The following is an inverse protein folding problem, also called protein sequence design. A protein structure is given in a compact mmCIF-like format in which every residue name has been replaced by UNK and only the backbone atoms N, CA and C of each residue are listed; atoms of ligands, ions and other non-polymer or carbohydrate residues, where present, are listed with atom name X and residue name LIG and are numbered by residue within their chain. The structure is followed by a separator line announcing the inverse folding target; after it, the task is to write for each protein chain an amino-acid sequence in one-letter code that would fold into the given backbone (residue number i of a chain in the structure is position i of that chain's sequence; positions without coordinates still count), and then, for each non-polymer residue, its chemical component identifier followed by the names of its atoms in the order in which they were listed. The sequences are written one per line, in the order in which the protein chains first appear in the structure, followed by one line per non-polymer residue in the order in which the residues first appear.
data_IF_859601471988
#
_entry.id   IF_859601471988
#
_cell.length_a   1.000
_cell.length_b   1.000
_cell.length_c   1.000
_cell.angle_alpha   90.00
_cell.angle_beta   90.00
_cell.angle_gamma   90.00
#
_symmetry.space_group_name_H-M   'P 1'
#
loop_
_entity.id
_entity.type
_entity.pdbx_description
1 polymer ?
#
# COMPACT_ATOMS: atom_id res chain seq x y z
N UNK A 1 6.89 6.45 15.92
CA UNK A 1 5.55 7.18 16.32
C UNK A 1 5.69 7.91 17.74
N UNK A 2 5.96 7.53 18.35
CA UNK A 2 6.15 8.10 19.78
C UNK A 2 6.40 9.11 20.51
N UNK A 3 7.93 9.09 19.67
CA UNK A 3 8.38 10.68 19.49
C UNK A 3 8.35 11.76 18.71
N UNK A 4 7.16 11.38 17.78
CA UNK A 4 7.05 12.51 16.92
C UNK A 4 5.03 13.02 17.47
N UNK A 5 4.37 11.78 18.53
CA UNK A 5 3.33 12.16 18.51
C UNK A 5 3.22 13.63 19.11
N UNK A 6 1.96 14.25 18.63
CA UNK A 6 1.56 15.78 18.75
C UNK A 6 2.30 17.04 18.70
N UNK A 7 3.01 16.39 17.24
CA UNK A 7 4.42 17.60 17.06
C UNK A 7 3.62 17.82 15.55
N UNK A 8 2.73 17.07 15.15
CA UNK A 8 2.29 17.66 13.38
C UNK A 8 0.59 17.28 13.76
N UNK A 9 -0.23 17.96 13.24
CA UNK A 9 -1.72 17.68 13.17
C UNK A 9 -2.10 16.67 11.78
N UNK A 10 -0.89 16.07 10.68
CA UNK A 10 -1.05 15.06 10.05
C UNK A 10 0.20 14.31 9.62
N UNK A 11 0.69 13.31 8.99
CA UNK A 11 1.58 12.44 9.19
C UNK A 11 1.28 11.69 7.60
N UNK A 12 2.56 11.64 7.00
CA UNK A 12 2.64 11.28 5.80
C UNK A 12 3.64 10.05 5.76
N UNK A 13 2.72 8.66 5.76
CA UNK A 13 3.63 7.74 6.14
C UNK A 13 4.35 6.74 4.95
N UNK A 14 5.26 6.68 4.55
CA UNK A 14 6.23 6.05 3.60
C UNK A 14 5.47 4.26 3.33
N UNK A 15 5.12 3.57 2.93
CA UNK A 15 4.58 2.23 2.48
C UNK A 15 5.66 0.69 3.13
N UNK A 16 5.79 0.40 3.47
CA UNK A 16 4.93 -0.80 4.03
C UNK A 16 4.56 0.42 5.60
N UNK A 17 3.23 0.35 6.33
CA UNK A 17 3.08 1.00 7.52
C UNK A 17 3.67 0.05 8.25
N UNK A 18 3.80 -1.11 8.57
CA UNK A 18 3.87 -2.33 9.77
C UNK A 18 5.22 -3.07 8.24
N UNK A 19 6.18 -3.47 9.37
CA UNK A 19 7.33 -4.52 8.67
C UNK A 19 6.46 -5.90 8.72
N UNK A 20 7.03 -6.97 8.42
CA UNK A 20 6.74 -8.44 8.25
C UNK A 20 6.31 -9.47 10.16
N UNK A 21 7.42 -8.34 10.78
CA UNK A 21 7.88 -8.86 12.53
C UNK A 21 6.50 -8.11 12.95
N UNK A 22 6.06 -6.91 12.39
CA UNK A 22 4.97 -6.31 13.48
C UNK A 22 3.58 -6.63 13.18
N UNK A 23 3.44 -7.81 13.25
CA UNK A 23 1.76 -8.20 12.96
C UNK A 23 0.81 -7.56 14.42
N UNK A 24 1.13 -7.41 15.37
CA UNK A 24 0.26 -7.14 16.01
C UNK A 24 0.03 -6.06 16.62
N UNK A 25 0.75 -5.08 15.61
CA UNK A 25 0.43 -3.41 16.37
C UNK A 25 -0.93 -2.70 15.69
N UNK A 26 -1.15 -2.37 16.86
CA UNK A 26 -2.71 -1.79 17.07
C UNK A 26 -2.50 -0.46 15.75
N UNK A 27 -2.48 0.16 14.89
CA UNK A 27 -2.64 1.77 14.31
C UNK A 27 -3.15 2.37 15.70
N UNK A 28 -4.57 2.02 15.84
CA UNK A 28 -5.51 2.83 16.75
C UNK A 28 -4.20 3.46 17.90
N UNK A 29 -3.46 2.77 18.17
CA UNK A 29 -2.74 3.27 19.40
C UNK A 29 -1.74 3.65 18.97
N UNK A 30 -0.94 3.66 17.77
CA UNK A 30 -0.25 4.56 17.26
C UNK A 30 -0.52 6.14 17.28
N UNK A 31 -1.72 6.36 16.44
CA UNK A 31 -2.08 7.52 16.43
C UNK A 31 -3.70 7.95 17.30
N UNK A 32 -3.06 9.34 17.86
CA UNK A 32 -3.82 10.21 18.89
C UNK A 32 -5.39 10.49 17.70
N UNK A 33 -6.15 10.20 18.49
CA UNK A 33 -7.84 10.66 18.04
C UNK A 33 -8.03 12.03 17.38
N UNK A 34 -8.04 11.94 16.30
CA UNK A 34 -8.18 13.35 15.88
C UNK A 34 -6.75 13.51 14.96
N UNK A 35 -5.87 13.00 14.60
CA UNK A 35 -4.61 13.12 14.26
C UNK A 35 -4.59 12.19 12.91
N UNK A 36 -4.51 12.67 11.86
CA UNK A 36 -4.76 12.57 10.14
C UNK A 36 -3.29 11.80 9.95
N UNK A 37 -3.41 10.87 9.72
CA UNK A 37 -2.63 9.78 9.13
C UNK A 37 -2.80 9.27 7.32
N UNK A 38 -1.49 9.71 6.43
CA UNK A 38 -1.81 9.29 4.84
C UNK A 38 -0.58 8.33 4.79
N UNK A 39 -1.26 7.31 3.89
CA UNK A 39 -0.29 6.29 3.62
C UNK A 39 0.72 6.48 2.22
N UNK A 40 2.03 6.36 1.85
CA UNK A 40 2.09 6.91 0.44
C UNK A 40 1.87 5.42 -0.32
N UNK A 41 0.81 5.65 -1.09
CA UNK A 41 -0.05 4.43 -1.55
C UNK A 41 -0.22 5.35 -2.81
N UNK A 42 0.46 5.90 -4.18
CA UNK A 42 0.15 7.02 -5.02
C UNK A 42 -0.67 6.15 -5.77
N UNK A 43 -0.37 4.68 -6.07
CA UNK A 43 -1.21 3.87 -7.18
C UNK A 43 -2.88 4.00 -7.14
N UNK A 44 -3.44 4.10 -6.16
CA UNK A 44 -4.68 4.23 -5.88
C UNK A 44 -4.95 5.43 -6.26
N UNK A 45 -4.80 6.70 -6.77
CA UNK A 45 -4.82 8.16 -7.26
C UNK A 45 -4.50 7.97 -8.73
N UNK A 46 -3.73 7.11 -9.18
CA UNK A 46 -3.40 7.37 -10.94
C UNK A 46 -4.34 7.33 -11.19
N UNK A 47 -4.47 8.19 -12.65
CA UNK A 47 -5.75 7.92 -13.91
C UNK A 47 -6.18 6.80 -14.08
N UNK A 48 -5.99 5.89 -14.61
CA UNK A 48 -6.17 4.73 -14.65
C UNK A 48 -7.15 4.01 -13.46
N UNK A 49 -6.03 3.81 -12.45
CA UNK A 49 -6.73 3.27 -10.83
C UNK A 49 -8.52 4.18 -10.79
N UNK A 50 -8.25 5.13 -10.75
CA UNK A 50 -9.67 6.26 -10.86
C UNK A 50 -10.62 6.32 -11.79
N UNK A 51 -10.23 5.60 -12.99
CA UNK A 51 -11.04 5.06 -14.03
C UNK A 51 -11.47 3.84 -13.79
N UNK A 52 -10.85 3.01 -13.43
CA UNK A 52 -11.65 1.26 -12.96
C UNK A 52 -12.67 1.49 -11.80
N UNK A 53 -12.32 2.44 -10.83
CA UNK A 53 -12.39 2.74 -9.87
C UNK A 53 -14.31 2.94 -9.93
N UNK A 54 -14.00 4.18 -11.33
CA UNK A 54 -15.33 4.61 -11.51
C UNK A 54 -16.35 3.49 -12.19
N UNK A 55 -16.00 2.37 -13.07
CA UNK A 55 -16.36 1.93 -13.98
C UNK A 55 -16.67 0.15 -13.39
N UNK A 56 -15.63 -0.22 -12.31
CA UNK A 56 -16.33 -1.10 -11.57
C UNK A 56 -16.92 -1.85 -10.88
N UNK A 57 -18.31 -0.82 -10.57
CA UNK A 57 -19.52 -0.93 -9.59
C UNK A 57 -20.42 -1.47 -10.98
N UNK A 58 -20.39 -0.79 -12.36
CA UNK A 58 -20.75 -1.82 -13.29
C UNK A 58 -20.55 -2.86 -13.75
N UNK A 59 -19.60 -3.32 -13.19
CA UNK A 59 -18.71 -4.64 -13.80
C UNK A 59 -19.30 -5.98 -12.44
N UNK A 60 -19.20 -6.88 -13.54
CA UNK A 60 -19.45 -8.14 -12.49
C UNK A 60 -18.04 -8.70 -12.86
N UNK A 61 -16.49 -9.24 -12.28
CA UNK A 61 -15.17 -9.29 -12.12
C UNK A 61 -15.76 -11.07 -11.74
N UNK A 62 -15.63 -11.85 -12.66
CA UNK A 62 -15.77 -12.98 -12.27
C UNK A 62 -13.98 -13.32 -11.94
N UNK A 63 -12.88 -12.77 -12.61
CA UNK A 63 -11.76 -13.10 -11.69
C UNK A 63 -10.67 -11.81 -11.83
N UNK A 64 -10.21 -11.53 -11.59
CA UNK A 64 -8.62 -10.40 -11.11
C UNK A 64 -7.62 -11.02 -11.39
N UNK A 65 -6.66 -10.56 -12.21
CA UNK A 65 -5.47 -10.94 -12.37
C UNK A 65 -4.29 -9.89 -12.45
N UNK A 66 -3.42 -9.85 -11.87
CA UNK A 66 -2.18 -8.15 -11.57
C UNK A 66 -1.16 -8.62 -11.61
N UNK A 67 -0.37 -7.98 -12.78
CA UNK A 67 1.11 -8.77 -13.08
C UNK A 67 2.19 -6.90 -13.06
N UNK A 68 2.97 -7.30 -12.33
CA UNK A 68 4.00 -6.14 -12.00
C UNK A 68 5.29 -7.14 -12.55
N UNK A 69 6.01 -6.31 -13.75
CA UNK A 69 7.42 -7.69 -13.42
C UNK A 69 8.50 -6.44 -14.34
N UNK A 70 9.43 -6.37 -13.74
CA UNK A 70 10.96 -5.60 -14.57
C UNK A 70 11.83 -5.92 -14.09
N UNK A 71 12.86 -5.67 -15.08
CA UNK A 71 14.15 -6.68 -14.71
C UNK A 71 15.25 -5.15 -13.90
N UNK A 72 15.28 -6.11 -12.68
CA UNK A 72 15.91 -5.46 -11.21
C UNK A 72 16.90 -4.36 -11.44
N UNK A 73 17.63 -4.91 -12.39
CA UNK A 73 18.76 -4.39 -12.38
C UNK A 73 18.74 -2.71 -13.03
N UNK A 74 17.51 -2.59 -13.87
CA UNK A 74 17.30 -1.22 -14.13
C UNK A 74 16.89 -0.93 -13.18
N UNK A 75 16.26 -0.83 -12.07
CA UNK A 75 15.79 -0.20 -10.96
C UNK A 75 16.90 1.13 -10.63
N UNK A 76 17.76 0.65 -10.59
CA UNK A 76 19.03 1.46 -9.82
C UNK A 76 19.86 1.59 -10.90
N UNK A 77 19.65 1.87 -12.10
CA UNK A 77 21.52 2.38 -12.93
C UNK A 77 22.69 2.79 -12.39
N UNK A 78 23.44 1.99 -12.40
CA UNK A 78 24.81 2.31 -11.96
C UNK A 78 24.84 1.49 -10.64
N UNK A 79 23.92 1.47 -10.07
CA UNK A 79 24.13 0.49 -8.96
C UNK A 79 24.52 -1.01 -8.81
N UNK A 80 25.20 -2.05 -8.21
CA UNK A 80 25.20 -3.21 -8.57
C UNK A 80 23.17 -3.89 -7.35
N UNK A 81 22.89 -4.46 -8.50
CA UNK A 81 21.15 -4.79 -7.48
C UNK A 81 21.17 -5.60 -6.68
N UNK A 82 22.52 -6.60 -6.97
CA UNK A 82 22.54 -7.27 -5.78
C UNK A 82 23.05 -7.15 -4.06
N UNK A 83 23.44 -5.87 -3.97
CA UNK A 83 23.07 -5.19 -2.69
C UNK A 83 22.71 -4.83 -2.46
N UNK A 84 21.28 -4.02 -3.26
CA UNK A 84 20.22 -3.18 -2.55
C UNK A 84 19.46 -4.22 -1.86
N UNK A 85 18.35 -2.95 -0.84
CA UNK A 85 17.41 -3.96 0.08
C UNK A 85 16.73 -4.92 -0.99
N UNK A 86 15.88 -4.31 -2.18
CA UNK A 86 15.17 -5.27 -3.31
C UNK A 86 15.29 -6.97 -3.70
N UNK A 87 17.23 -7.13 -3.10
CA UNK A 87 17.79 -8.19 -3.65
C UNK A 87 17.64 -9.07 -1.98
N UNK A 88 17.46 -8.33 -1.04
CA UNK A 88 17.98 -9.22 0.36
C UNK A 88 17.04 -9.18 1.27
N UNK A 89 16.16 -10.16 1.13
CA UNK A 89 15.21 -10.79 2.34
C UNK A 89 15.48 -11.05 3.65
N UNK A 90 17.17 -10.62 4.14
CA UNK A 90 17.40 -10.89 5.57
C UNK A 90 16.62 -9.47 5.86
N UNK A 91 16.77 -8.25 4.87
CA UNK A 91 16.28 -6.99 5.43
C UNK A 91 15.06 -6.79 5.99
N UNK A 92 14.30 -7.62 6.09
CA UNK A 92 12.91 -7.27 5.64
C UNK A 92 12.33 -6.82 4.32
N UNK A 93 13.41 -7.18 3.49
CA UNK A 93 13.28 -6.57 2.27
C UNK A 93 12.63 -7.83 1.14
N UNK A 94 13.37 -7.23 -0.01
CA UNK A 94 12.41 -8.61 -1.27
C UNK A 94 11.38 -7.80 -2.32
N UNK A 95 11.78 -7.85 -3.82
CA UNK A 95 10.65 -7.15 -4.82
C UNK A 95 9.39 -7.40 -4.20
N UNK A 96 8.62 -8.38 -3.53
CA UNK A 96 7.38 -8.47 -3.18
C UNK A 96 7.00 -6.72 -2.36
N UNK A 97 8.13 -6.65 -1.21
CA UNK A 97 7.49 -5.68 -0.48
C UNK A 97 7.82 -3.90 -1.22
N UNK A 98 8.72 -3.99 -2.24
CA UNK A 98 9.08 -2.84 -3.13
C UNK A 98 7.91 -2.60 -3.73
N UNK A 99 7.15 -3.66 -4.40
CA UNK A 99 6.19 -3.83 -5.08
C UNK A 99 4.52 -4.21 -4.31
N UNK A 100 4.78 -3.93 -2.87
CA UNK A 100 3.70 -3.93 -2.42
C UNK A 100 2.00 -3.18 -3.03
N UNK A 101 2.35 -2.53 -4.00
CA UNK A 101 1.39 -0.95 -4.65
C UNK A 101 0.61 -2.16 -4.85
N UNK A 102 0.79 -3.29 -6.14
CA UNK A 102 -0.17 -4.34 -6.36
C UNK A 102 -1.28 -5.00 -5.29
N UNK A 103 -0.85 -5.46 -4.71
CA UNK A 103 -1.87 -5.93 -3.28
C UNK A 103 -2.51 -4.55 -2.56
N UNK A 104 -2.11 -3.76 -1.90
CA UNK A 104 -2.71 -2.60 -1.85
C UNK A 104 -3.77 -1.94 -2.84
N UNK A 105 -3.55 -1.69 -4.37
CA UNK A 105 -4.74 -1.25 -4.74
C UNK A 105 -5.71 -2.53 -4.99
N UNK A 106 -5.32 -3.45 -5.32
CA UNK A 106 -6.09 -5.23 -5.09
C UNK A 106 -7.09 -4.68 -4.03
N UNK A 107 -6.33 -4.73 -2.52
CA UNK A 107 -7.31 -4.79 -1.47
C UNK A 107 -8.43 -3.37 -1.59
N UNK A 108 -8.04 -2.20 -2.01
CA UNK A 108 -8.67 -1.26 -2.55
C UNK A 108 -10.18 -1.09 -3.46
N UNK A 109 -9.46 -2.00 -4.37
CA UNK A 109 -10.78 -2.05 -5.15
C UNK A 109 -11.75 -3.56 -5.08
N UNK A 110 -11.31 -4.35 -4.07
CA UNK A 110 -12.21 -5.47 -4.17
C UNK A 110 -12.71 -5.93 -3.18
N UNK A 111 -11.97 -4.99 -1.42
CA UNK A 111 -12.09 -5.50 -0.42
C UNK A 111 -13.15 -4.36 0.18
N UNK A 112 -13.36 -3.20 -0.44
CA UNK A 112 -14.34 -2.16 0.10
C UNK A 112 -15.77 -2.19 -0.62
N UNK A 113 -16.31 -3.30 -0.40
CA UNK A 113 -17.94 -3.00 0.23
C UNK A 113 -18.29 -2.97 1.20
N UNK A 114 -18.68 -1.67 1.59
CA UNK A 114 -20.18 -1.19 2.05
C UNK A 114 -20.48 0.08 2.24
N UNK A 115 -20.79 -0.19 0.79
CA UNK A 115 -22.16 1.09 0.57
C UNK A 115 -23.46 0.42 1.32
N UNK A 116 -24.27 1.31 1.90
CA UNK A 116 -25.45 0.85 3.16
C UNK A 116 -26.05 -0.46 2.68
N UNK A 117 -26.06 -1.15 3.27
CA UNK A 117 -27.09 -2.20 3.38
C UNK A 117 -28.67 -1.61 3.67
N UNK A 118 -29.33 -1.02 2.54
CA UNK A 118 -30.45 -0.86 2.76
C UNK A 118 -31.65 -2.53 3.24
N UNK A 119 -31.63 -2.25 4.56
CA UNK A 119 -32.71 -3.38 4.71
C UNK A 119 -34.07 -2.93 3.81
N UNK A 120 -34.87 -3.77 3.29
CA UNK A 120 -35.59 -4.20 3.05
C UNK A 120 -36.19 -4.75 3.70
#
# INVERSE_FOLDING_TARGET
MEEIRGLADALFIEKPIVSAEQTDVDLATLLPAGQKAYVAAPMRWCGTMLALKNHLPGLRPYSARVICSSYLPDWRPGVDYRTVYSAHKALGGGVTIDLIHEWDYLVDLFTRSSGPISRS
#
